data_IF_784604640524
#
_entry.id   IF_784604640524
#
_cell.length_a   1.000
_cell.length_b   1.000
_cell.length_c   1.000
_cell.angle_alpha   90.00
_cell.angle_beta   90.00
_cell.angle_gamma   90.00
#
_symmetry.space_group_name_H-M   'P 1'
#
loop_
_entity.id
_entity.type
_entity.pdbx_description
1 polymer ?
#
# COMPACT_ATOMS: atom_id res chain seq x y z
N UNK A 1 -83.43 -5.18 31.35
CA UNK A 1 -83.53 -4.55 32.64
C UNK A 1 -82.78 -3.45 32.19
N UNK A 2 -82.66 -2.68 33.77
CA UNK A 2 -82.21 -1.07 32.92
C UNK A 2 -80.45 -0.91 33.61
N UNK A 3 -79.95 -0.23 32.71
CA UNK A 3 -78.51 -0.17 32.49
C UNK A 3 -77.35 0.80 33.36
N UNK A 4 -76.49 1.45 33.30
CA UNK A 4 -75.33 2.57 34.02
C UNK A 4 -74.44 2.15 32.70
N UNK A 5 -73.58 3.37 32.45
CA UNK A 5 -73.50 4.64 32.43
C UNK A 5 -71.99 5.49 32.05
N UNK A 6 -72.04 6.02 30.77
CA UNK A 6 -72.23 7.46 30.84
C UNK A 6 -70.90 7.82 31.55
N UNK A 7 -70.23 9.07 30.84
CA UNK A 7 -70.03 10.53 31.31
C UNK A 7 -68.23 10.04 31.12
N UNK A 8 -67.37 10.53 30.68
CA UNK A 8 -67.73 12.21 30.47
C UNK A 8 -66.24 12.52 29.53
N UNK A 9 -66.22 13.41 28.30
CA UNK A 9 -65.70 14.83 28.59
C UNK A 9 -65.09 15.54 29.36
N UNK A 10 -63.75 15.96 28.87
CA UNK A 10 -63.40 17.69 29.28
C UNK A 10 -62.25 17.94 28.92
N UNK A 11 -62.12 19.00 28.06
CA UNK A 11 -61.01 19.21 27.63
C UNK A 11 -60.43 20.61 28.84
N UNK A 12 -59.28 20.78 28.72
CA UNK A 12 -58.21 22.21 28.49
C UNK A 12 -57.14 22.26 29.72
N UNK A 13 -55.92 23.22 28.70
CA UNK A 13 -54.85 24.04 29.10
C UNK A 13 -54.04 23.85 30.34
N UNK A 14 -52.67 24.88 29.74
CA UNK A 14 -52.01 25.34 30.44
C UNK A 14 -50.66 24.59 31.30
N UNK A 15 -49.12 25.18 31.10
CA UNK A 15 -48.94 26.08 30.15
C UNK A 15 -47.04 25.94 30.58
N UNK A 16 -46.29 26.09 29.89
CA UNK A 16 -45.22 26.91 29.99
C UNK A 16 -44.08 26.53 31.51
N UNK A 17 -42.89 25.34 31.34
CA UNK A 17 -41.69 26.43 30.76
C UNK A 17 -40.16 26.03 30.59
N UNK A 18 -39.59 26.67 29.68
CA UNK A 18 -38.12 26.59 30.00
C UNK A 18 -36.74 25.40 30.18
N UNK A 19 -36.70 25.58 28.87
CA UNK A 19 -35.04 24.55 29.17
C UNK A 19 -34.47 24.43 27.81
N UNK A 20 -33.26 25.72 27.58
CA UNK A 20 -32.22 25.88 26.77
C UNK A 20 -31.59 24.96 26.49
N UNK A 21 -31.12 23.98 25.57
CA UNK A 21 -29.69 23.22 25.35
C UNK A 21 -29.65 23.10 24.02
N UNK A 22 -29.04 24.28 23.08
CA UNK A 22 -28.00 24.43 22.01
C UNK A 22 -27.08 23.23 22.24
N UNK A 23 -26.96 22.32 21.73
CA UNK A 23 -26.24 21.39 21.43
C UNK A 23 -25.53 21.42 20.15
N UNK A 24 -25.15 22.12 19.68
CA UNK A 24 -23.84 21.34 18.01
C UNK A 24 -23.22 20.30 18.37
N UNK A 25 -23.70 19.43 17.71
CA UNK A 25 -22.90 18.08 17.21
C UNK A 25 -22.42 18.28 16.08
N UNK A 26 -20.90 18.57 15.79
CA UNK A 26 -20.18 18.56 14.39
C UNK A 26 -20.37 17.08 13.70
N UNK A 27 -20.69 17.00 12.70
CA UNK A 27 -20.23 16.01 11.53
C UNK A 27 -19.82 14.85 12.18
N UNK A 28 -20.08 13.75 11.93
CA UNK A 28 -19.11 12.27 10.90
C UNK A 28 -20.00 11.79 10.02
N UNK A 29 -20.12 12.37 9.31
CA UNK A 29 -21.08 10.85 8.19
C UNK A 29 -20.15 9.90 8.29
N UNK A 30 -20.72 8.30 8.67
CA UNK A 30 -20.13 7.43 9.06
C UNK A 30 -19.99 7.06 7.92
N UNK A 31 -18.59 6.78 7.31
CA UNK A 31 -17.96 5.89 6.53
C UNK A 31 -17.86 4.60 6.79
N UNK A 32 -18.94 3.79 6.75
CA UNK A 32 -19.18 2.09 6.95
C UNK A 32 -17.91 1.43 6.25
N UNK A 33 -16.95 1.72 6.77
CA UNK A 33 -16.14 0.50 6.41
C UNK A 33 -16.52 -0.56 7.53
N UNK A 34 -17.08 -1.71 6.98
CA UNK A 34 -17.30 -2.94 7.75
C UNK A 34 -16.19 -3.20 9.17
N UNK A 35 -16.64 -4.47 9.95
CA UNK A 35 -15.53 -4.33 10.38
C UNK A 35 -14.50 -5.36 10.07
N UNK A 36 -12.88 -4.87 10.02
CA UNK A 36 -12.23 -5.56 9.60
C UNK A 36 -11.66 -6.71 10.83
N UNK A 37 -11.54 -7.69 10.52
CA UNK A 37 -11.95 -8.56 11.70
C UNK A 37 -10.29 -8.67 11.96
N UNK A 38 -9.13 -7.89 11.06
CA UNK A 38 -7.51 -7.88 11.75
C UNK A 38 -7.51 -7.15 12.28
N UNK A 39 -6.88 -7.20 13.68
CA UNK A 39 -6.18 -6.69 14.77
C UNK A 39 -4.90 -5.87 13.87
N UNK A 40 -4.91 -4.82 14.13
CA UNK A 40 -3.54 -4.04 13.70
C UNK A 40 -2.39 -4.09 14.58
N UNK A 41 -2.92 -4.58 16.13
CA UNK A 41 -1.63 -5.03 16.99
C UNK A 41 -0.85 -6.54 16.36
N UNK A 42 0.38 -6.24 15.63
CA UNK A 42 1.48 -7.31 15.52
C UNK A 42 2.22 -6.98 14.80
N UNK A 43 3.43 -5.99 15.63
CA UNK A 43 4.86 -5.75 15.04
C UNK A 43 6.26 -6.82 15.54
N UNK A 44 5.80 -7.87 16.51
CA UNK A 44 6.93 -8.32 16.86
C UNK A 44 6.94 -9.49 16.73
N UNK A 45 7.13 -9.98 15.28
CA UNK A 45 7.57 -11.18 14.85
C UNK A 45 7.00 -12.24 15.40
N UNK A 46 5.80 -12.00 16.06
CA UNK A 46 4.65 -13.10 16.43
C UNK A 46 3.50 -13.47 15.82
N UNK A 47 4.18 -14.93 15.47
CA UNK A 47 2.77 -15.89 14.53
C UNK A 47 1.25 -15.48 15.00
N UNK A 48 0.51 -14.94 13.96
CA UNK A 48 -0.41 -15.10 14.02
C UNK A 48 -1.26 -16.39 15.41
N UNK A 49 -2.03 -15.77 16.65
CA UNK A 49 -2.90 -16.84 16.97
C UNK A 49 -3.49 -17.99 15.75
N UNK A 50 -3.77 -18.70 16.38
CA UNK A 50 -5.06 -19.78 15.84
C UNK A 50 -6.06 -19.02 15.20
N UNK A 51 -6.24 -19.26 13.99
CA UNK A 51 -7.62 -18.36 13.51
C UNK A 51 -7.53 -16.65 13.59
N UNK A 52 -6.40 -15.91 13.52
CA UNK A 52 -6.51 -14.87 13.51
C UNK A 52 -5.56 -14.58 12.57
N UNK A 53 -6.07 -13.43 11.59
CA UNK A 53 -5.40 -12.88 10.55
C UNK A 53 -5.17 -11.74 10.92
N UNK A 54 -3.78 -11.47 10.99
CA UNK A 54 -2.65 -10.08 11.01
C UNK A 54 -2.74 -9.06 9.98
N UNK A 55 -3.22 -7.92 9.89
CA UNK A 55 -2.99 -7.40 8.68
C UNK A 55 -1.69 -6.58 9.11
N UNK A 56 -1.15 -6.70 7.85
CA UNK A 56 0.11 -6.16 7.94
C UNK A 56 0.37 -4.67 7.12
N UNK A 57 1.38 -3.82 7.63
CA UNK A 57 0.98 -2.48 6.87
C UNK A 57 1.18 -2.41 5.10
N UNK A 58 1.01 -1.32 4.52
CA UNK A 58 1.14 -0.62 3.63
C UNK A 58 2.59 -1.38 3.03
N UNK A 59 3.27 -2.12 2.53
CA UNK A 59 4.36 -2.44 2.80
C UNK A 59 5.43 -2.20 1.29
N UNK A 60 6.13 -1.23 1.10
CA UNK A 60 6.89 -0.72 0.26
C UNK A 60 7.51 -2.27 -0.61
N UNK A 61 7.86 -2.41 -1.72
CA UNK A 61 8.16 -3.08 -2.93
C UNK A 61 9.75 -2.05 -2.72
N UNK A 62 10.51 -3.26 -2.51
CA UNK A 62 12.42 -2.97 -2.52
C UNK A 62 12.38 -3.24 -4.24
N UNK A 63 12.12 -1.48 -4.57
CA UNK A 63 12.97 -1.75 -6.13
C UNK A 63 14.29 -0.63 -6.01
N UNK A 64 15.26 -1.02 -6.87
CA UNK A 64 16.39 0.00 -7.11
C UNK A 64 15.17 0.52 -8.51
N UNK A 65 16.15 1.40 -8.54
CA UNK A 65 15.55 2.40 -9.75
C UNK A 65 16.48 3.05 -10.55
N UNK A 66 16.31 2.69 -12.11
CA UNK A 66 17.44 3.35 -12.77
C UNK A 66 16.71 4.67 -13.46
N UNK A 67 18.14 5.76 -13.73
CA UNK A 67 16.64 7.15 -14.07
C UNK A 67 16.75 6.56 -15.81
N UNK A 68 16.04 7.06 -16.35
CA UNK A 68 16.05 6.72 -17.78
C UNK A 68 15.81 7.83 -18.23
N UNK A 69 14.53 8.52 -18.74
CA UNK A 69 14.24 9.84 -18.68
C UNK A 69 13.68 10.90 -17.52
N UNK A 70 14.44 12.70 -17.73
CA UNK A 70 13.85 13.46 -16.88
C UNK A 70 13.23 14.74 -17.59
N UNK A 71 12.37 15.66 -16.63
CA UNK A 71 12.19 16.59 -17.42
C UNK A 71 13.31 17.50 -17.14
N UNK A 72 13.22 18.67 -18.17
CA UNK A 72 14.92 19.21 -18.35
C UNK A 72 14.67 20.21 -16.83
N UNK A 73 15.75 20.61 -16.62
CA UNK A 73 16.26 21.78 -15.84
C UNK A 73 15.63 22.99 -16.49
N UNK A 74 15.05 24.18 -15.39
CA UNK A 74 14.20 25.29 -16.04
C UNK A 74 12.88 25.04 -16.78
N UNK A 75 12.20 23.64 -17.22
CA UNK A 75 11.10 23.34 -17.79
C UNK A 75 9.76 23.51 -16.23
N UNK A 76 8.88 24.04 -17.02
CA UNK A 76 7.87 24.41 -15.78
C UNK A 76 6.74 23.15 -16.15
N UNK A 77 6.76 22.24 -14.95
CA UNK A 77 5.53 21.25 -15.01
C UNK A 77 4.37 21.69 -14.20
N UNK A 78 3.26 20.92 -14.87
CA UNK A 78 1.90 21.10 -14.19
C UNK A 78 1.60 20.18 -13.67
N UNK A 79 0.60 19.86 -13.19
CA UNK A 79 -0.07 18.25 -12.18
C UNK A 79 -0.61 17.59 -13.52
N UNK A 80 -0.29 16.49 -13.54
CA UNK A 80 -0.68 15.50 -14.46
C UNK A 80 0.73 15.03 -15.60
N UNK A 81 1.80 15.94 -15.39
CA UNK A 81 2.93 15.84 -16.69
C UNK A 81 3.74 14.78 -15.69
N UNK A 82 4.42 13.61 -16.26
CA UNK A 82 5.63 12.84 -15.94
C UNK A 82 6.62 13.51 -16.08
N UNK A 83 7.47 13.40 -14.44
CA UNK A 83 8.83 14.36 -14.24
C UNK A 83 10.10 13.77 -14.39
N UNK A 84 9.62 12.32 -14.08
CA UNK A 84 11.05 11.68 -14.50
C UNK A 84 10.09 9.86 -14.94
N UNK A 85 10.86 9.38 -15.93
CA UNK A 85 11.15 8.02 -16.20
C UNK A 85 11.95 6.97 -15.26
N UNK A 86 11.81 5.97 -14.88
CA UNK A 86 12.84 5.35 -14.36
C UNK A 86 12.46 3.63 -14.70
N UNK A 87 13.55 2.94 -14.84
CA UNK A 87 13.66 1.13 -14.93
C UNK A 87 13.42 0.78 -13.15
N UNK A 88 12.64 -0.08 -13.04
CA UNK A 88 12.45 -0.24 -11.89
C UNK A 88 12.95 -2.01 -11.84
N UNK A 89 13.58 -2.22 -10.69
CA UNK A 89 14.19 -3.61 -10.67
C UNK A 89 14.34 -3.99 -8.96
N UNK A 90 13.89 -5.48 -9.24
CA UNK A 90 14.14 -6.23 -7.77
C UNK A 90 15.64 -5.72 -7.16
N UNK A 91 15.66 -5.77 -5.29
CA UNK A 91 16.80 -5.89 -5.38
C UNK A 91 17.45 -7.89 -5.45
N UNK A 92 16.37 -8.29 -4.65
CA UNK A 92 16.84 -9.77 -4.44
C UNK A 92 15.69 -10.56 -4.65
N UNK A 93 15.62 -11.99 -5.28
CA UNK A 93 14.68 -13.04 -5.16
C UNK A 93 15.15 -13.96 -4.75
N UNK A 94 14.37 -14.58 -4.25
CA UNK A 94 13.68 -15.84 -3.66
C UNK A 94 13.68 -17.38 -4.62
N UNK A 95 14.55 -18.72 -4.87
CA UNK A 95 14.10 -19.46 -5.64
C UNK A 95 13.95 -20.66 -4.25
N UNK A 96 12.89 -20.76 -4.83
CA UNK A 96 12.19 -22.56 -4.16
C UNK A 96 13.24 -23.52 -4.32
N UNK A 97 13.39 -24.29 -3.22
CA UNK A 97 14.17 -25.68 -3.48
C UNK A 97 13.19 -26.70 -3.77
N UNK A 98 11.84 -26.46 -2.75
CA UNK A 98 10.54 -27.61 -2.86
C UNK A 98 9.52 -26.57 -3.34
N UNK A 99 8.60 -27.89 -3.45
CA UNK A 99 7.10 -27.80 -3.86
C UNK A 99 6.53 -26.75 -2.57
N UNK A 100 6.14 -26.00 -2.66
CA UNK A 100 5.37 -25.49 -1.28
C UNK A 100 3.57 -25.79 -1.05
N UNK A 101 3.45 -26.17 0.27
CA UNK A 101 2.06 -27.08 0.49
C UNK A 101 0.79 -26.07 0.29
N UNK A 102 -0.23 -26.80 0.08
CA UNK A 102 -1.54 -25.58 -0.39
C UNK A 102 -1.47 -24.98 0.39
N UNK A 103 -2.02 -23.54 0.27
CA UNK A 103 -2.95 -22.66 1.61
C UNK A 103 -3.92 -22.13 0.55
N UNK A 104 -5.30 -21.96 1.36
CA UNK A 104 -6.56 -22.02 1.04
C UNK A 104 -6.83 -19.96 1.30
N UNK A 105 -7.36 -20.21 -0.47
CA UNK A 105 -7.66 -18.49 -0.40
C UNK A 105 -6.42 -17.49 -1.17
N UNK A 106 -5.20 -18.56 -1.28
CA UNK A 106 -3.59 -17.98 -2.47
C UNK A 106 -3.95 -18.65 -3.62
N UNK A 107 -2.78 -18.02 -4.31
CA UNK A 107 -3.00 -18.75 -5.69
C UNK A 107 -0.97 -18.52 -5.88
N UNK A 108 -0.58 -19.11 -6.45
CA UNK A 108 -1.13 -20.47 -6.83
C UNK A 108 -0.97 -21.48 -5.09
N UNK A 109 -2.18 -22.22 -5.45
CA UNK A 109 -2.25 -23.37 -4.17
C UNK A 109 -1.08 -23.84 -3.62
N UNK A 110 -0.55 -24.40 -4.75
CA UNK A 110 1.30 -24.88 -4.49
C UNK A 110 1.89 -23.47 -5.42
N UNK A 111 3.31 -23.66 -5.05
CA UNK A 111 4.61 -22.53 -5.36
C UNK A 111 5.10 -23.77 -5.82
N UNK A 112 5.29 -24.52 -7.24
CA UNK A 112 6.53 -25.06 -7.75
C UNK A 112 7.70 -24.73 -7.04
N UNK A 113 8.63 -25.83 -7.12
CA UNK A 113 10.07 -25.63 -6.73
C UNK A 113 10.87 -25.13 -7.95
N UNK A 114 11.53 -23.97 -7.61
CA UNK A 114 12.22 -23.41 -8.80
C UNK A 114 11.84 -22.26 -8.85
N UNK A 115 10.84 -21.75 -8.97
CA UNK A 115 10.08 -20.41 -8.79
C UNK A 115 10.65 -19.28 -8.08
N UNK A 116 10.46 -18.33 -8.95
CA UNK A 116 11.22 -17.42 -8.57
C UNK A 116 10.19 -16.09 -7.77
N UNK A 117 10.94 -15.63 -6.76
CA UNK A 117 9.97 -14.85 -5.73
C UNK A 117 10.67 -13.85 -5.75
N UNK A 118 9.92 -12.31 -5.41
CA UNK A 118 10.32 -10.85 -5.56
C UNK A 118 10.55 -10.44 -4.16
N UNK A 119 11.58 -10.25 -3.74
CA UNK A 119 11.69 -8.99 -2.45
C UNK A 119 10.61 -8.14 -2.12
N UNK A 120 9.89 -8.17 -0.91
CA UNK A 120 9.03 -6.87 -0.33
C UNK A 120 9.67 -6.18 1.02
N UNK A 121 9.98 -5.23 1.08
CA UNK A 121 10.50 -4.98 2.27
C UNK A 121 9.31 -4.74 3.71
N UNK A 122 9.45 -5.29 4.77
CA UNK A 122 8.10 -4.96 5.58
C UNK A 122 9.15 -4.15 6.73
N UNK A 123 8.03 -4.20 7.83
CA UNK A 123 8.70 -2.69 8.88
C UNK A 123 9.61 -3.93 9.81
N UNK A 124 9.87 -5.06 9.60
CA UNK A 124 10.55 -5.81 10.69
C UNK A 124 11.16 -7.06 10.12
N UNK A 125 11.12 -6.65 8.90
CA UNK A 125 12.30 -7.51 7.85
C UNK A 125 11.81 -8.03 6.62
N UNK A 126 12.08 -8.90 5.42
CA UNK A 126 11.46 -9.15 4.03
C UNK A 126 10.50 -10.30 4.27
N UNK A 127 9.40 -10.15 3.28
CA UNK A 127 9.08 -11.85 2.43
C UNK A 127 9.68 -11.16 0.83
N UNK A 128 9.11 -12.92 0.42
CA UNK A 128 9.40 -12.94 -0.72
C UNK A 128 7.92 -13.30 -1.40
N UNK A 129 7.29 -13.10 -2.57
CA UNK A 129 6.61 -13.43 -2.69
C UNK A 129 6.35 -13.62 -4.29
N UNK A 130 5.43 -14.52 -4.49
CA UNK A 130 5.18 -15.13 -5.79
C UNK A 130 4.51 -13.88 -7.07
N UNK A 131 4.89 -13.54 -7.86
CA UNK A 131 4.70 -12.75 -8.96
C UNK A 131 3.39 -13.37 -9.26
N UNK A 132 2.31 -12.62 -9.66
CA UNK A 132 0.87 -12.50 -9.83
C UNK A 132 0.82 -12.54 -11.56
N UNK A 133 0.50 -13.14 -12.57
CA UNK A 133 0.26 -13.16 -13.90
C UNK A 133 -0.95 -12.88 -14.42
N UNK A 134 -0.76 -11.26 -15.35
CA UNK A 134 -2.24 -10.53 -15.92
C UNK A 134 -3.14 -11.35 -16.13
N UNK A 135 -3.06 -12.69 -16.85
CA UNK A 135 -4.37 -13.55 -17.46
C UNK A 135 -4.74 -14.16 -17.00
N UNK A 136 -4.04 -14.44 -15.44
CA UNK A 136 -4.89 -15.43 -14.46
C UNK A 136 -6.28 -14.89 -13.75
N UNK A 137 -6.19 -13.59 -14.62
CA UNK A 137 -7.54 -12.99 -13.12
C UNK A 137 -7.47 -12.77 -11.88
N UNK A 138 -6.29 -13.19 -11.07
CA UNK A 138 -6.18 -13.76 -9.56
C UNK A 138 -6.13 -12.44 -8.51
N UNK A 139 -6.71 -12.38 -7.61
CA UNK A 139 -6.37 -11.43 -6.88
C UNK A 139 -5.52 -11.21 -5.53
N UNK A 140 -4.68 -12.60 -5.46
CA UNK A 140 -3.80 -12.88 -4.34
C UNK A 140 -2.51 -13.50 -4.71
N UNK A 141 -1.61 -13.14 -4.34
CA UNK A 141 -0.42 -14.47 -4.12
C UNK A 141 -0.11 -14.74 -2.62
N UNK A 142 0.87 -16.02 -2.81
CA UNK A 142 1.56 -16.47 -1.75
C UNK A 142 2.77 -15.39 -1.60
N UNK A 143 2.65 -15.66 -0.28
CA UNK A 143 4.36 -15.17 0.05
C UNK A 143 4.70 -15.68 1.11
N UNK A 144 5.95 -15.39 1.07
CA UNK A 144 6.75 -16.65 2.49
C UNK A 144 8.06 -15.38 2.86
N UNK A 145 8.52 -15.80 4.21
CA UNK A 145 9.03 -15.17 5.45
C UNK A 145 10.03 -16.38 5.93
N UNK A 146 11.03 -15.98 6.46
CA UNK A 146 12.07 -16.65 7.12
C UNK A 146 12.32 -16.12 8.38
N UNK A 147 11.51 -16.05 9.25
CA UNK A 147 12.10 -15.58 10.65
C UNK A 147 12.67 -15.60 11.34
N UNK A 148 13.42 -16.29 11.58
CA UNK A 148 14.82 -16.74 12.19
C UNK A 148 15.98 -16.53 11.03
N UNK A 149 15.68 -16.38 10.20
CA UNK A 149 16.84 -16.36 8.91
C UNK A 149 17.80 -17.46 8.67
N UNK A 150 17.37 -18.81 8.82
CA UNK A 150 17.91 -20.14 9.00
C UNK A 150 17.76 -20.33 7.52
N UNK A 151 17.42 -19.55 6.32
CA UNK A 151 17.73 -20.53 5.28
C UNK A 151 16.24 -21.15 4.79
N UNK A 152 15.37 -21.16 5.65
CA UNK A 152 14.34 -21.67 5.25
C UNK A 152 12.69 -21.34 5.70
N UNK A 153 12.33 -20.95 4.64
CA UNK A 153 10.72 -20.24 4.98
C UNK A 153 9.99 -20.93 5.99
N UNK A 154 9.86 -20.19 7.19
CA UNK A 154 8.87 -20.83 8.40
C UNK A 154 7.36 -20.07 8.40
N UNK A 155 7.00 -19.14 7.91
CA UNK A 155 5.77 -18.76 7.74
C UNK A 155 5.55 -18.17 6.44
N UNK A 156 4.33 -17.97 5.95
CA UNK A 156 3.73 -17.18 4.74
C UNK A 156 3.00 -16.25 5.15
N UNK A 157 2.44 -15.37 3.71
CA UNK A 157 1.21 -14.27 4.20
C UNK A 157 0.75 -14.75 2.77
N UNK A 158 -0.76 -14.08 3.17
CA UNK A 158 -1.55 -13.81 1.73
C UNK A 158 -1.72 -12.17 1.27
N UNK A 159 -1.75 -12.02 -0.23
CA UNK A 159 -1.54 -10.96 -0.71
C UNK A 159 -3.52 -10.02 -0.97
N UNK A 160 -3.65 -9.07 -0.01
CA UNK A 160 -4.85 -9.02 0.15
C UNK A 160 -4.96 -7.65 -1.50
N UNK A 161 -6.37 -8.06 -2.53
CA UNK A 161 -6.00 -7.15 -3.76
C UNK A 161 -6.57 -5.30 -3.10
N UNK A 162 -5.71 -4.56 -3.25
CA UNK A 162 -5.77 -3.10 -3.64
C UNK A 162 -4.86 -3.22 -5.11
N UNK A 163 -5.85 -2.30 -5.53
CA UNK A 163 -5.45 -1.60 -7.09
C UNK A 163 -4.02 -1.27 -6.89
N UNK A 164 -3.47 -2.04 -7.31
CA UNK A 164 -1.70 -1.32 -7.08
C UNK A 164 -1.01 -2.03 -7.97
N UNK A 165 -1.63 -2.26 -8.86
CA UNK A 165 -1.13 -2.64 -10.91
C UNK A 165 -1.60 -4.09 -10.84
N UNK A 166 -1.72 -3.70 -12.20
CA UNK A 166 -2.13 -5.69 -12.50
C UNK A 166 -1.79 -6.33 -12.71
N UNK A 167 -0.32 -6.27 -12.77
CA UNK A 167 0.51 -7.46 -13.49
C UNK A 167 2.05 -7.55 -13.04
N UNK A 168 2.37 -7.52 -11.46
CA UNK A 168 3.52 -8.31 -11.03
C UNK A 168 3.04 -8.39 -9.67
N UNK A 169 2.69 -7.06 -8.67
CA UNK A 169 2.80 -6.66 -7.65
C UNK A 169 1.64 -6.21 -6.77
N UNK A 170 1.35 -7.16 -5.51
CA UNK A 170 0.32 -7.66 -5.02
C UNK A 170 0.32 -6.35 -3.63
N UNK A 171 -0.90 -5.63 -3.25
CA UNK A 171 -0.83 -4.35 -2.28
C UNK A 171 -0.34 -4.34 -0.92
N UNK A 172 -0.80 -5.32 -0.35
CA UNK A 172 -0.63 -5.95 1.04
C UNK A 172 -0.64 -7.19 1.20
N UNK A 173 0.11 -7.43 2.54
CA UNK A 173 0.33 -8.94 3.11
C UNK A 173 -0.77 -8.75 4.36
N UNK A 174 -1.55 -9.81 4.23
CA UNK A 174 -2.44 -10.58 5.47
C UNK A 174 -2.03 -11.66 5.83
N UNK A 175 -1.77 -11.85 7.01
CA UNK A 175 -2.03 -12.83 7.67
C UNK A 175 -1.01 -13.63 7.78
N UNK A 176 -0.15 -13.95 9.11
CA UNK A 176 0.95 -14.65 8.74
C UNK A 176 0.60 -16.12 9.51
N UNK A 177 0.94 -17.05 8.87
CA UNK A 177 0.59 -18.47 9.44
C UNK A 177 1.49 -19.23 9.78
N UNK A 178 1.74 -19.70 10.31
CA UNK A 178 3.45 -20.71 10.52
C UNK A 178 2.64 -21.78 8.94
N UNK A 179 4.15 -22.06 8.31
CA UNK A 179 4.18 -22.70 6.86
C UNK A 179 5.09 -24.11 7.52
N UNK A 180 4.89 -25.07 6.71
CA UNK A 180 6.25 -26.34 6.75
C UNK A 180 6.84 -25.64 6.35
N UNK A 181 8.05 -25.54 6.82
CA UNK A 181 9.51 -25.36 6.82
C UNK A 181 10.05 -25.53 4.88
N UNK A 182 9.89 -24.65 4.25
CA UNK A 182 9.91 -24.60 3.02
C UNK A 182 11.74 -23.85 2.75
N UNK A 183 12.95 -24.86 2.31
CA UNK A 183 14.15 -24.54 1.75
C UNK A 183 14.27 -23.73 0.80
N UNK A 184 14.98 -22.37 0.61
CA UNK A 184 15.17 -21.71 -0.73
C UNK A 184 16.39 -21.19 -0.59
N UNK A 185 17.02 -20.50 -1.93
CA UNK A 185 17.90 -19.79 -2.17
C UNK A 185 17.82 -18.49 -2.20
N UNK A 186 18.88 -17.37 -1.65
CA UNK A 186 18.53 -16.22 -2.16
C UNK A 186 19.53 -15.81 -3.40
N UNK A 187 18.80 -15.22 -4.36
CA UNK A 187 19.45 -15.10 -5.84
C UNK A 187 19.69 -13.38 -6.62
N UNK A 188 20.01 -12.85 -6.76
CA UNK A 188 20.10 -11.49 -7.77
C UNK A 188 18.81 -11.34 -8.20
N UNK A 189 18.54 -10.10 -7.93
CA UNK A 189 16.86 -9.28 -8.37
C UNK A 189 17.04 -9.49 -9.73
N UNK A 190 17.82 -10.04 -10.64
CA UNK A 190 17.87 -9.60 -12.39
C UNK A 190 17.11 -10.63 -12.97
N UNK A 191 16.55 -11.93 -12.32
CA UNK A 191 15.38 -13.04 -12.33
C UNK A 191 14.13 -12.83 -12.56
N UNK A 192 13.68 -11.08 -11.90
CA UNK A 192 12.27 -10.57 -12.32
C UNK A 192 12.97 -9.50 -13.40
N UNK A 193 11.90 -9.74 -14.53
CA UNK A 193 12.31 -8.60 -15.67
C UNK A 193 12.12 -6.80 -15.25
N UNK A 194 12.96 -5.98 -15.18
CA UNK A 194 12.53 -4.68 -14.98
C UNK A 194 11.01 -4.59 -15.38
N UNK A 195 10.47 -3.13 -14.73
CA UNK A 195 9.30 -2.42 -15.14
C UNK A 195 9.72 -1.04 -15.16
N UNK A 196 8.46 -0.30 -16.00
CA UNK A 196 8.76 1.20 -16.21
C UNK A 196 8.13 1.83 -15.38
N UNK A 197 8.23 3.03 -14.31
CA UNK A 197 8.21 3.56 -12.95
C UNK A 197 8.03 4.99 -14.37
N UNK A 198 6.96 5.68 -13.44
CA UNK A 198 6.35 7.16 -14.01
C UNK A 198 6.53 8.32 -12.55
N UNK A 199 7.14 8.63 -12.20
CA UNK A 199 6.58 9.66 -11.33
C UNK A 199 6.23 11.90 -11.82
N UNK A 200 4.76 11.13 -11.60
CA UNK A 200 4.00 11.76 -12.09
C UNK A 200 3.67 13.09 -11.08
N UNK A 201 3.67 14.65 -11.22
CA UNK A 201 3.07 15.76 -10.53
C UNK A 201 1.81 15.43 -10.49
N UNK A 202 1.48 15.69 -9.35
CA UNK A 202 -0.35 14.83 -8.87
C UNK A 202 -0.93 16.46 -8.77
N UNK A 203 0.03 17.51 -7.56
CA UNK A 203 -0.92 18.33 -6.92
C UNK A 203 -0.04 19.03 -6.65
N UNK A 204 -0.26 20.84 -6.61
CA UNK A 204 0.38 21.44 -6.08
C UNK A 204 -0.09 22.28 -5.11
N UNK A 205 0.28 22.43 -4.02
CA UNK A 205 -0.81 23.13 -2.76
C UNK A 205 0.23 23.99 -1.49
N UNK A 206 0.35 25.32 -1.78
CA UNK A 206 0.87 26.05 -1.35
C UNK A 206 2.64 25.54 -1.51
N UNK A 207 2.95 25.12 -0.44
CA UNK A 207 4.47 24.66 -0.42
C UNK A 207 4.46 23.17 -0.47
N UNK A 208 3.49 22.54 -0.24
CA UNK A 208 3.78 21.00 -0.10
C UNK A 208 3.18 20.50 -1.76
N UNK A 209 3.67 19.78 -2.53
CA UNK A 209 4.34 19.27 -3.97
C UNK A 209 3.32 17.42 -3.35
N UNK A 210 2.38 16.73 -4.13
CA UNK A 210 2.40 15.30 -4.28
C UNK A 210 2.96 15.08 -5.58
N UNK A 211 3.60 13.90 -5.64
CA UNK A 211 3.60 12.86 -6.28
C UNK A 211 3.25 11.29 -6.62
N UNK A 212 3.04 10.70 -7.61
CA UNK A 212 1.93 9.63 -8.03
C UNK A 212 3.56 8.85 -8.46
N UNK A 213 4.08 7.56 -7.88
CA UNK A 213 4.41 6.84 -8.72
C UNK A 213 3.71 5.81 -8.66
N UNK A 214 3.51 5.65 -10.72
CA UNK A 214 2.82 5.16 -11.59
C UNK A 214 4.09 3.69 -12.14
N UNK A 215 3.74 2.14 -11.98
CA UNK A 215 4.46 1.38 -12.23
C UNK A 215 3.61 0.69 -13.80
N UNK A 216 4.02 1.16 -14.99
CA UNK A 216 3.51 0.77 -15.99
C UNK A 216 2.08 1.01 -15.80
N UNK A 217 2.24 2.74 -15.80
CA UNK A 217 0.93 3.16 -15.99
C UNK A 217 0.06 3.22 -14.97
N UNK A 218 0.19 2.71 -13.67
CA UNK A 218 -0.77 2.32 -12.90
C UNK A 218 -0.33 2.56 -11.61
N UNK A 219 -0.81 3.38 -11.15
CA UNK A 219 -0.53 4.08 -9.60
C UNK A 219 -0.06 3.13 -8.48
N UNK A 220 0.99 3.20 -8.26
CA UNK A 220 1.48 2.29 -6.83
C UNK A 220 1.35 2.78 -5.66
N UNK A 221 2.05 4.25 -5.44
CA UNK A 221 1.62 4.97 -3.88
C UNK A 221 1.92 6.70 -4.45
N UNK A 222 2.18 7.05 -3.67
CA UNK A 222 2.78 8.69 -3.73
C UNK A 222 3.82 9.08 -2.62
N UNK A 223 4.24 10.06 -2.76
CA UNK A 223 5.34 10.94 -2.21
C UNK A 223 4.58 12.37 -1.68
N UNK A 224 4.92 13.12 -0.73
CA UNK A 224 4.97 14.65 -0.44
C UNK A 224 6.27 15.02 -0.33
N UNK A 225 6.66 15.96 -1.31
CA UNK A 225 7.72 17.15 -0.59
C UNK A 225 7.24 18.01 -0.26
N UNK A 226 7.75 18.72 0.71
CA UNK A 226 7.86 20.53 0.77
C UNK A 226 8.51 21.30 0.14
N UNK A 227 8.36 22.26 -0.09
CA UNK A 227 9.41 22.86 -1.27
C UNK A 227 9.92 24.08 0.08
N UNK A 228 11.30 23.84 0.43
CA UNK A 228 12.04 24.18 0.94
C UNK A 228 13.46 24.17 -0.14
N UNK A 229 14.38 25.49 0.14
CA UNK A 229 15.14 25.54 -1.00
C UNK A 229 16.47 24.98 -0.15
N UNK A 230 16.61 24.44 0.82
CA UNK A 230 17.40 24.20 1.59
C UNK A 230 17.74 21.92 1.44
N UNK A 231 16.17 21.52 1.42
CA UNK A 231 15.80 20.06 1.50
C UNK A 231 15.61 19.52 0.04
N UNK A 232 16.21 18.70 -0.66
CA UNK A 232 15.64 18.29 -2.06
C UNK A 232 14.68 17.31 -1.53
N UNK A 233 13.60 17.60 -2.47
CA UNK A 233 12.40 16.60 -3.14
C UNK A 233 13.27 14.92 -3.12
N UNK A 234 13.42 13.80 -2.54
CA UNK A 234 13.67 12.55 -2.97
C UNK A 234 12.59 11.79 -3.28
N UNK A 235 12.76 11.53 -4.80
CA UNK A 235 11.92 10.67 -5.89
C UNK A 235 12.34 9.31 -5.98
N UNK A 236 12.45 9.09 -5.76
CA UNK A 236 13.39 7.42 -6.28
C UNK A 236 14.54 7.11 -5.79
N UNK A 237 15.39 6.80 -6.94
CA UNK A 237 16.79 7.12 -6.61
C UNK A 237 17.44 8.77 -7.07
N UNK A 238 16.26 9.97 -7.47
CA UNK A 238 16.97 10.67 -7.49
C UNK A 238 16.49 11.98 -6.55
N UNK A 239 17.45 13.39 -6.23
CA UNK A 239 16.86 14.34 -5.56
C UNK A 239 16.98 15.30 -6.61
N UNK A 240 15.71 16.38 -6.36
CA UNK A 240 15.10 17.47 -7.10
C UNK A 240 14.89 18.34 -6.15
N UNK A 241 15.76 19.33 -6.58
CA UNK A 241 15.08 20.96 -6.24
C UNK A 241 14.31 21.54 -6.88
N UNK A 242 13.11 22.04 -6.30
CA UNK A 242 12.16 22.48 -7.37
C UNK A 242 11.91 23.97 -6.51
N UNK A 243 11.21 24.89 -7.28
CA UNK A 243 10.73 26.15 -7.24
C UNK A 243 9.26 26.23 -7.76
N UNK A 244 8.23 27.31 -6.94
CA UNK A 244 7.06 27.52 -8.06
C UNK A 244 7.39 28.24 -8.89
N UNK A 245 7.25 28.81 -9.90
CA UNK A 245 6.59 29.44 -11.51
C UNK A 245 5.45 29.62 -11.99
N UNK A 246 4.94 29.97 -11.93
CA UNK A 246 4.11 30.45 -12.94
C UNK A 246 2.57 29.26 -12.86
N UNK A 247 2.71 29.03 -11.93
CA UNK A 247 1.61 27.97 -11.27
C UNK A 247 1.79 26.42 -11.70
N UNK A 248 3.05 26.50 -11.91
CA UNK A 248 3.58 25.19 -12.17
C UNK A 248 5.35 24.96 -11.02
N UNK A 249 5.72 23.80 -11.54
CA UNK A 249 6.84 23.15 -10.71
C UNK A 249 8.57 23.70 -11.82
N UNK A 250 9.20 24.21 -11.55
CA UNK A 250 10.93 24.78 -12.15
C UNK A 250 11.51 23.82 -11.82
N UNK A 251 12.14 22.94 -12.62
CA UNK A 251 13.02 21.85 -11.95
C UNK A 251 14.44 23.01 -11.74
N UNK A 252 15.31 22.86 -10.55
CA UNK A 252 16.48 23.64 -10.57
C UNK A 252 17.66 23.22 -10.34
N UNK A 253 17.46 22.31 -10.29
CA UNK A 253 18.48 20.77 -10.42
C UNK A 253 17.90 19.45 -10.04
N UNK A 254 18.96 18.52 -10.49
CA UNK A 254 18.87 16.83 -10.43
C UNK A 254 20.29 16.33 -9.64
N UNK A 255 20.26 15.70 -9.14
CA UNK A 255 21.16 14.73 -8.74
C UNK A 255 20.88 13.21 -8.65
N UNK A 256 21.62 12.59 -9.11
CA UNK A 256 21.65 10.84 -8.98
C UNK A 256 21.99 10.16 -7.64
N UNK A 257 21.05 10.22 -6.67
CA UNK A 257 21.90 9.87 -5.50
C UNK A 257 22.76 8.78 -5.72
N UNK A 258 22.35 7.86 -6.68
CA UNK A 258 23.07 6.29 -6.55
C UNK A 258 24.52 6.44 -7.71
N UNK A 259 24.77 7.92 -7.97
CA UNK A 259 26.10 7.57 -8.92
C UNK A 259 27.03 8.15 -7.56
N UNK A 260 28.66 7.81 -8.11
CA UNK A 260 29.59 7.81 -6.61
C UNK A 260 30.10 9.02 -6.71
#
# INVERSE_FOLDING_TARGET
>A
MRPIGLEGYWMTFFSKTFGWALALALGATAAMTGPSYADRAATANERAAEGKLLQMPVTDFRFNATLVTTSKVDEIIRPGDVIARFEVHVTNTARLKINTIPRRGSYPQSVPAGTILFEVQLDNGVGYCTPVLPDQGLRRAQCFRDINKDGTFDAGYITESIDRGLRIYSARLQGLSPIPQTPYEVTPGDLIPSEPADVVLKSISGNKIKFDYKLNGIRLTGEECELNSEKPCQLMSQAFFFELKDGGLRILAEQDLNAP
#
